data_IF_564989220269
#
_entry.id   IF_564989220269
#
_cell.length_a   1.000
_cell.length_b   1.000
_cell.length_c   1.000
_cell.angle_alpha   90.00
_cell.angle_beta   90.00
_cell.angle_gamma   90.00
#
_symmetry.space_group_name_H-M   'P 1'
#
loop_
_entity.id
_entity.type
_entity.pdbx_description
1 polymer ?
#
# COMPACT_ATOMS: atom_id res chain seq x y z
N UNK A 1 -26.49 -16.58 10.99
CA UNK A 1 -25.70 -16.99 10.64
C UNK A 1 -24.77 -16.30 11.77
N UNK A 2 -23.80 -17.13 12.62
CA UNK A 2 -22.85 -16.12 13.78
C UNK A 2 -21.91 -15.21 12.86
N UNK A 3 -21.90 -14.15 12.74
CA UNK A 3 -20.68 -13.21 12.44
C UNK A 3 -19.46 -13.28 13.38
N UNK A 4 -18.84 -14.19 13.06
CA UNK A 4 -17.62 -14.64 14.23
C UNK A 4 -16.89 -13.14 14.57
N UNK A 5 -16.54 -13.51 15.88
CA UNK A 5 -15.93 -12.29 16.57
C UNK A 5 -14.62 -12.10 15.87
N UNK A 6 -13.81 -12.96 15.02
CA UNK A 6 -12.92 -12.81 13.73
C UNK A 6 -13.25 -11.49 12.98
N UNK A 7 -14.30 -11.58 12.39
CA UNK A 7 -15.05 -10.85 11.22
C UNK A 7 -14.67 -9.32 11.70
N UNK A 8 -14.86 -9.11 12.90
CA UNK A 8 -14.62 -7.72 13.25
C UNK A 8 -13.12 -7.35 13.61
N UNK A 9 -12.51 -7.77 13.91
CA UNK A 9 -11.24 -7.78 14.24
C UNK A 9 -10.30 -7.13 12.75
N UNK A 10 -10.65 -8.17 11.48
CA UNK A 10 -9.93 -8.04 10.19
C UNK A 10 -10.70 -6.90 10.00
N UNK A 11 -11.68 -6.40 9.68
CA UNK A 11 -12.64 -5.01 9.26
C UNK A 11 -11.79 -3.84 9.76
N UNK A 12 -11.41 -4.12 10.91
CA UNK A 12 -11.04 -3.01 11.99
C UNK A 12 -9.63 -2.58 11.73
N UNK A 13 -8.53 -3.76 11.57
CA UNK A 13 -7.22 -3.53 11.11
C UNK A 13 -7.41 -3.02 9.24
N UNK A 14 -8.44 -3.48 8.21
CA UNK A 14 -8.37 -2.97 7.53
C UNK A 14 -8.78 -1.50 6.95
N UNK A 15 -9.84 -1.35 7.97
CA UNK A 15 -9.94 -0.08 7.94
C UNK A 15 -8.91 1.02 8.68
N UNK A 16 -8.13 0.72 9.35
CA UNK A 16 -6.74 1.20 9.91
C UNK A 16 -5.72 1.66 8.85
N UNK A 17 -5.66 0.54 8.34
CA UNK A 17 -4.71 0.21 6.91
C UNK A 17 -5.04 1.56 5.77
N UNK A 18 -6.54 1.45 5.29
CA UNK A 18 -6.92 2.21 4.74
C UNK A 18 -7.11 3.67 4.98
N UNK A 19 -7.14 4.27 6.38
CA UNK A 19 -7.14 5.15 7.03
C UNK A 19 -5.29 5.81 6.83
N UNK A 20 -4.66 5.05 7.24
CA UNK A 20 -3.17 5.28 6.49
C UNK A 20 -2.90 5.33 5.16
N UNK A 21 -3.52 4.51 4.44
CA UNK A 21 -3.54 5.20 2.91
C UNK A 21 -3.77 6.40 2.67
N UNK A 22 -5.24 6.77 3.30
CA UNK A 22 -5.35 8.46 3.29
C UNK A 22 -4.36 9.43 3.66
N UNK A 23 -3.51 9.29 5.10
CA UNK A 23 -2.73 10.09 5.48
C UNK A 23 -1.28 10.19 4.66
N UNK A 24 -1.16 9.17 3.98
CA UNK A 24 0.04 8.76 2.55
C UNK A 24 -0.26 10.13 2.11
N UNK A 25 -2.01 10.05 0.92
CA UNK A 25 -1.89 11.13 0.30
C UNK A 25 -2.46 12.13 0.47
N UNK A 26 -2.23 12.76 2.02
CA UNK A 26 -2.19 13.71 2.09
C UNK A 26 -1.24 14.97 1.96
N UNK A 27 0.39 14.01 1.78
CA UNK A 27 1.61 14.52 1.26
C UNK A 27 1.18 14.70 -0.42
N UNK A 28 1.93 15.67 -0.64
CA UNK A 28 2.14 16.09 -2.19
C UNK A 28 2.35 14.86 -3.38
N UNK A 29 3.74 14.58 -2.58
CA UNK A 29 4.79 13.78 -3.68
C UNK A 29 4.72 12.22 -2.74
N UNK A 30 3.56 11.27 -3.65
CA UNK A 30 3.47 10.25 -3.57
C UNK A 30 3.86 9.35 -4.35
N UNK A 31 4.90 8.33 -4.10
CA UNK A 31 5.51 7.44 -5.11
C UNK A 31 4.55 6.07 -4.75
N UNK A 32 4.72 5.37 -5.94
CA UNK A 32 4.00 3.97 -6.31
C UNK A 32 4.91 3.03 -6.61
N UNK A 33 5.21 2.00 -5.97
CA UNK A 33 6.22 1.44 -7.02
C UNK A 33 5.80 0.00 -7.05
N UNK A 34 5.70 -1.34 -8.15
CA UNK A 34 5.25 -2.64 -8.05
C UNK A 34 7.15 -3.12 -8.74
N UNK A 35 7.23 -4.40 -7.38
CA UNK A 35 8.00 -5.64 -7.85
C UNK A 35 7.86 -6.39 -8.10
N UNK A 36 8.48 -6.90 -9.20
CA UNK A 36 7.73 -8.72 -9.67
C UNK A 36 9.11 -9.32 -10.09
N UNK A 37 8.92 -10.37 -10.53
CA UNK A 37 10.15 -10.43 -10.98
C UNK A 37 10.66 -10.31 -12.52
N UNK A 38 9.87 -10.05 -12.68
CA UNK A 38 10.34 -9.15 -13.80
C UNK A 38 10.40 -8.01 -13.98
N UNK A 39 10.84 -6.97 -13.30
CA UNK A 39 11.13 -5.70 -12.78
C UNK A 39 10.51 -4.98 -11.67
N UNK A 40 10.68 -3.60 -11.88
CA UNK A 40 9.98 -2.64 -11.17
C UNK A 40 9.75 -1.53 -11.90
N UNK A 41 8.71 -1.29 -11.89
CA UNK A 41 7.90 -0.47 -11.95
C UNK A 41 7.46 0.85 -11.17
N UNK A 42 7.22 2.15 -11.21
CA UNK A 42 7.43 3.23 -10.42
C UNK A 42 6.48 4.39 -11.07
N UNK A 43 5.96 4.94 -10.38
CA UNK A 43 4.77 6.33 -10.80
C UNK A 43 5.23 7.30 -9.49
N UNK A 44 5.59 8.35 -9.85
CA UNK A 44 4.93 9.31 -9.35
C UNK A 44 3.52 9.89 -8.91
N UNK A 45 2.92 9.93 -8.28
CA UNK A 45 1.56 10.86 -7.97
C UNK A 45 1.89 12.77 -7.19
N UNK A 46 1.67 13.53 -8.29
CA UNK A 46 1.64 14.68 -7.67
C UNK A 46 0.17 15.35 -7.36
N UNK A 47 -0.07 15.36 -5.70
CA UNK A 47 -1.59 15.50 -5.02
C UNK A 47 -2.12 16.94 -5.69
N UNK A 48 -1.52 17.42 -5.48
CA UNK A 48 -1.95 19.24 -6.33
C UNK A 48 -2.79 18.86 -7.18
N UNK A 49 -2.38 18.05 -8.01
CA UNK A 49 -3.00 17.82 -9.71
C UNK A 49 -4.01 16.64 -9.41
N UNK A 50 -3.64 15.74 -8.55
CA UNK A 50 -4.72 14.34 -8.52
C UNK A 50 -5.30 14.21 -7.67
N UNK A 51 -6.72 14.70 -7.75
CA UNK A 51 -7.87 14.64 -6.73
C UNK A 51 -7.81 13.33 -5.92
N UNK A 52 -7.84 13.82 -4.59
CA UNK A 52 -8.04 12.75 -3.52
C UNK A 52 -9.10 13.07 -2.66
N UNK A 53 -10.39 11.84 -2.70
CA UNK A 53 -11.44 11.52 -2.71
C UNK A 53 -11.68 10.57 -1.48
N UNK A 54 -11.75 10.83 -0.74
CA UNK A 54 -11.64 9.80 0.72
C UNK A 54 -13.28 9.98 1.31
N UNK A 55 -14.17 8.68 0.72
CA UNK A 55 -15.31 7.92 0.59
C UNK A 55 -15.37 6.88 1.54
N UNK A 56 -15.49 7.55 3.34
CA UNK A 56 -15.78 7.25 4.29
C UNK A 56 -17.03 6.26 4.56
N UNK A 57 -18.09 6.71 3.64
CA UNK A 57 -18.86 5.76 4.11
C UNK A 57 -18.80 4.43 2.79
N UNK A 58 -18.26 4.66 1.80
CA UNK A 58 -17.61 3.42 0.96
C UNK A 58 -16.84 2.97 1.57
N UNK A 59 -15.74 3.16 2.53
CA UNK A 59 -14.55 2.85 2.85
C UNK A 59 -13.28 2.59 1.55
N UNK A 60 -13.03 3.63 0.74
CA UNK A 60 -13.15 3.76 -0.26
C UNK A 60 -12.27 5.09 -0.35
N UNK A 61 -10.62 4.99 -1.01
CA UNK A 61 -10.06 6.03 -1.05
C UNK A 61 -10.22 5.66 -3.06
N UNK A 62 -9.94 7.25 -3.90
CA UNK A 62 -9.65 7.33 -5.30
C UNK A 62 -8.89 8.89 -5.21
N UNK A 63 -7.63 8.01 -5.66
CA UNK A 63 -6.91 9.38 -6.42
C UNK A 63 -6.46 9.58 -7.89
N UNK A 64 -7.14 10.48 -8.23
CA UNK A 64 -7.00 10.74 -9.76
C UNK A 64 -8.14 9.70 -10.38
N UNK A 65 -7.32 9.25 -11.29
CA UNK A 65 -7.98 8.37 -12.34
C UNK A 65 -7.04 6.81 -12.03
N UNK A 66 -5.93 6.58 -11.61
CA UNK A 66 -4.88 5.87 -11.37
C UNK A 66 -5.06 5.09 -10.08
N UNK A 67 -5.21 5.37 -8.89
CA UNK A 67 -5.34 4.55 -7.69
C UNK A 67 -6.98 4.90 -6.95
N UNK A 68 -7.05 3.76 -6.50
CA UNK A 68 -8.21 3.17 -5.87
C UNK A 68 -7.63 2.24 -4.90
N UNK A 69 -8.17 2.20 -3.80
CA UNK A 69 -8.11 1.26 -2.78
C UNK A 69 -9.32 1.42 -1.67
N UNK A 70 -9.73 -0.14 -1.52
CA UNK A 70 -11.62 0.29 -0.77
C UNK A 70 -11.67 -0.80 0.33
N UNK A 71 -12.10 -1.06 1.40
CA UNK A 71 -12.38 -2.14 2.02
C UNK A 71 -13.93 -3.09 1.43
N UNK A 72 -13.48 -4.22 1.49
CA UNK A 72 -14.90 -5.15 0.79
C UNK A 72 -15.03 -5.90 1.66
N UNK A 73 -16.21 -6.58 1.65
CA UNK A 73 -16.73 -7.97 2.23
C UNK A 73 -15.47 -9.27 1.56
N UNK A 74 -14.91 -9.97 2.10
CA UNK A 74 -14.82 -11.14 1.87
C UNK A 74 -15.30 -12.38 2.85
N UNK A 75 -14.91 -13.76 2.26
CA UNK A 75 -15.18 -15.26 2.37
C UNK A 75 -14.01 -15.40 4.10
N UNK A 76 -13.28 -14.67 4.31
CA UNK A 76 -12.69 -14.38 4.71
C UNK A 76 -12.60 -13.36 6.14
N UNK A 77 -14.05 -12.55 5.83
CA UNK A 77 -14.35 -11.55 6.70
C UNK A 77 -14.15 -9.71 6.21
N UNK A 78 -13.05 -9.35 5.46
CA UNK A 78 -13.08 -9.02 4.58
C UNK A 78 -11.66 -8.83 3.63
N UNK A 79 -11.36 -7.62 3.52
CA UNK A 79 -10.26 -7.58 2.41
C UNK A 79 -9.87 -6.44 1.88
N UNK A 80 -8.97 -5.50 1.95
CA UNK A 80 -8.19 -4.06 1.48
C UNK A 80 -8.08 -4.73 -0.16
N UNK A 81 -9.09 -4.38 -0.78
CA UNK A 81 -8.74 -4.47 -2.40
C UNK A 81 -7.81 -2.63 -3.04
N UNK A 82 -6.38 -2.98 -3.48
CA UNK A 82 -5.68 -1.99 -4.19
C UNK A 82 -5.54 -2.22 -5.16
N UNK A 83 -6.25 -0.98 -6.42
CA UNK A 83 -5.94 -0.96 -7.83
C UNK A 83 -5.31 0.38 -7.87
N UNK A 84 -3.85 0.00 -9.12
CA UNK A 84 -3.70 1.03 -9.43
C UNK A 84 -2.88 0.82 -10.85
N UNK A 85 -3.53 1.50 -11.93
CA UNK A 85 -3.77 1.21 -13.25
C UNK A 85 -4.27 -0.40 -13.50
N UNK A 86 -3.69 -0.86 -13.89
CA UNK A 86 -4.32 -2.64 -14.75
C UNK A 86 -3.46 -3.66 -13.13
N UNK A 87 -2.41 -3.13 -12.13
CA UNK A 87 -2.34 -3.73 -11.31
C UNK A 87 -3.15 -3.87 -10.45
N UNK A 88 -3.41 -4.64 -9.52
CA UNK A 88 -4.94 -4.74 -8.31
C UNK A 88 -3.91 -6.07 -7.48
N UNK A 89 -4.11 -5.54 -6.35
CA UNK A 89 -3.29 -6.22 -5.42
C UNK A 89 -4.97 -6.76 -4.03
N UNK A 90 -4.72 -7.53 -3.57
CA UNK A 90 -5.91 -7.83 -2.18
C UNK A 90 -4.98 -8.20 -1.27
N UNK A 91 -5.61 -7.81 -0.15
CA UNK A 91 -4.47 -7.46 1.62
C UNK A 91 -6.11 -8.06 2.34
N UNK A 92 -6.01 -9.21 2.77
CA UNK A 92 -6.87 -9.78 3.95
C UNK A 92 -6.51 -9.65 5.20
N UNK A 93 -4.72 -9.63 5.64
CA UNK A 93 -4.89 -8.57 7.03
C UNK A 93 -2.91 -8.47 7.24
N UNK A 94 -2.70 -9.10 8.35
CA UNK A 94 -1.74 -8.34 9.35
C UNK A 94 0.10 -9.04 8.61
N UNK A 95 -0.35 -9.92 7.94
CA UNK A 95 0.74 -10.61 7.58
C UNK A 95 1.15 -10.06 5.62
N UNK A 96 0.27 -9.43 5.23
CA UNK A 96 0.47 -8.51 3.92
C UNK A 96 0.54 -7.47 3.80
N UNK A 97 1.39 -6.46 4.93
CA UNK A 97 1.72 -5.08 4.83
C UNK A 97 2.52 -5.09 5.95
N UNK A 98 3.34 -4.32 5.27
CA UNK A 98 4.30 -3.06 6.64
C UNK A 98 4.40 -1.94 6.39
N UNK A 99 4.18 -1.26 7.35
CA UNK A 99 4.94 0.10 7.48
C UNK A 99 6.14 0.35 7.40
N UNK A 100 6.98 1.41 6.96
CA UNK A 100 8.09 2.08 6.63
C UNK A 100 8.14 3.67 7.13
N UNK A 101 9.40 3.75 7.44
CA UNK A 101 9.55 4.81 7.91
C UNK A 101 10.98 4.93 7.00
N UNK A 102 11.50 6.45 6.96
CA UNK A 102 12.52 7.13 6.85
C UNK A 102 13.16 8.62 6.78
N UNK A 103 14.48 8.79 6.80
CA UNK A 103 14.18 10.51 7.02
C UNK A 103 13.38 11.29 5.86
N UNK A 104 13.85 10.62 4.64
CA UNK A 104 12.67 11.65 3.20
C UNK A 104 11.24 11.04 2.95
N UNK A 105 10.47 10.53 4.46
CA UNK A 105 9.17 10.15 4.60
C UNK A 105 8.42 9.01 4.60
N UNK A 106 7.46 8.41 4.67
CA UNK A 106 6.18 7.30 5.36
C UNK A 106 5.79 6.79 3.99
N UNK A 107 5.78 5.21 4.18
CA UNK A 107 5.08 4.45 3.55
C UNK A 107 4.55 3.20 4.00
N UNK A 108 3.91 2.36 3.17
CA UNK A 108 3.30 0.98 3.63
C UNK A 108 3.74 -0.04 2.13
N UNK A 109 4.23 -0.98 2.48
CA UNK A 109 4.60 -1.79 1.53
C UNK A 109 3.90 -3.02 1.60
N UNK A 110 3.31 -3.56 0.45
CA UNK A 110 2.01 -4.58 0.39
C UNK A 110 2.84 -5.70 -0.30
N UNK A 111 2.36 -6.95 0.03
CA UNK A 111 2.39 -8.26 -0.28
C UNK A 111 1.61 -8.79 -0.96
N UNK A 112 1.32 -9.63 -2.22
CA UNK A 112 0.52 -11.17 -2.44
C UNK A 112 1.31 -11.61 -3.44
N UNK A 113 1.38 -13.01 -3.33
CA UNK A 113 2.31 -13.84 -3.85
C UNK A 113 3.79 -13.46 -3.83
N UNK A 114 4.10 -13.52 -5.05
CA UNK A 114 5.80 -12.88 -5.45
C UNK A 114 5.48 -11.24 -5.45
N UNK A 115 4.43 -10.71 -5.67
CA UNK A 115 5.00 -9.31 -5.96
C UNK A 115 4.91 -8.18 -4.50
N UNK A 116 5.38 -7.11 -4.82
CA UNK A 116 5.38 -5.95 -3.88
C UNK A 116 5.41 -5.07 -4.30
N UNK A 117 4.10 -4.25 -3.65
CA UNK A 117 3.68 -2.58 -3.75
C UNK A 117 4.21 -1.63 -2.86
N UNK A 118 4.78 -0.65 -2.58
CA UNK A 118 5.17 0.13 -2.11
C UNK A 118 4.28 1.57 -2.53
N UNK A 119 3.83 2.30 -1.61
CA UNK A 119 3.31 3.57 -1.86
C UNK A 119 3.55 4.32 -0.44
N UNK A 120 4.40 5.09 -0.87
CA UNK A 120 5.42 6.03 -0.24
C UNK A 120 5.50 7.53 -0.71
N UNK A 121 4.86 8.31 0.29
CA UNK A 121 4.62 9.56 0.49
C UNK A 121 5.85 10.46 0.82
N UNK A 122 6.86 11.36 -0.07
CA UNK A 122 8.02 11.90 0.36
C UNK A 122 7.55 13.14 1.08
N UNK A 123 8.41 13.82 1.82
CA UNK A 123 8.51 14.89 2.60
C UNK A 123 8.65 16.06 1.45
N UNK A 124 9.42 15.76 0.23
CA UNK A 124 9.83 16.42 -0.38
C UNK A 124 9.95 16.06 -1.79
N UNK A 125 9.97 16.31 -2.96
CA UNK A 125 10.19 15.50 -4.21
C UNK A 125 11.21 15.16 -4.51
N UNK A 126 11.39 13.83 -4.78
CA UNK A 126 12.28 13.09 -5.30
C UNK A 126 13.13 13.14 -6.41
N UNK A 127 14.24 14.09 -6.53
CA UNK A 127 14.93 14.95 -7.41
C UNK A 127 16.03 13.86 -8.72
N UNK A 128 16.80 13.20 -7.67
CA UNK A 128 17.32 12.29 -7.86
C UNK A 128 17.54 11.07 -7.38
N UNK A 129 17.76 9.58 -7.93
CA UNK A 129 18.13 8.32 -7.37
C UNK A 129 16.77 7.72 -7.16
N UNK A 130 15.76 8.09 -7.58
CA UNK A 130 14.32 7.86 -7.58
C UNK A 130 14.42 5.81 -7.04
N UNK A 131 14.87 5.33 -7.95
CA UNK A 131 14.81 3.90 -7.93
C UNK A 131 15.56 2.61 -6.64
N UNK A 132 16.77 3.50 -6.10
CA UNK A 132 17.57 3.22 -5.56
C UNK A 132 16.95 3.82 -4.32
N UNK A 133 16.45 4.85 -3.76
CA UNK A 133 15.36 5.40 -2.47
C UNK A 133 14.69 4.31 -2.43
N UNK A 134 13.62 4.35 -3.25
CA UNK A 134 12.62 3.40 -3.24
C UNK A 134 12.80 2.04 -3.12
N UNK A 135 13.57 1.06 -4.07
CA UNK A 135 14.56 -0.34 -3.40
C UNK A 135 14.92 -0.30 -1.76
N UNK A 136 15.26 0.82 -1.66
CA UNK A 136 16.09 0.97 0.10
C UNK A 136 14.76 0.75 0.68
N UNK A 137 14.00 1.71 0.72
CA UNK A 137 12.43 1.61 1.45
C UNK A 137 11.88 0.63 1.53
N UNK A 138 11.80 0.08 0.50
CA UNK A 138 11.30 -1.44 0.38
C UNK A 138 11.74 -2.58 1.08
N UNK A 139 13.50 -2.32 1.11
CA UNK A 139 13.82 -3.30 1.03
C UNK A 139 14.00 -3.28 3.05
N UNK A 140 13.50 -2.36 3.57
CA UNK A 140 12.99 -2.73 4.94
C UNK A 140 12.01 -3.56 5.34
N UNK A 141 11.07 -4.29 4.44
CA UNK A 141 10.41 -4.71 4.92
C UNK A 141 10.05 -6.23 3.87
N UNK A 142 10.89 -6.04 2.43
CA UNK A 142 10.61 -6.70 1.19
C UNK A 142 11.84 -7.06 0.79
N UNK A 143 12.42 -8.38 0.75
CA UNK A 143 13.56 -8.89 0.67
C UNK A 143 13.76 -9.98 -0.36
N UNK A 144 14.53 -9.96 -0.91
CA UNK A 144 14.70 -11.24 -2.77
C UNK A 144 15.85 -12.20 -2.47
N UNK A 145 16.06 -12.32 -1.46
CA UNK A 145 17.53 -13.45 -1.65
C UNK A 145 17.16 -14.90 -2.14
N UNK A 146 17.94 -14.46 -3.43
CA UNK A 146 18.05 -15.69 -3.78
C UNK A 146 16.52 -16.56 -4.92
N UNK A 147 15.88 -15.40 -5.10
CA UNK A 147 14.80 -15.33 -6.29
C UNK A 147 13.83 -15.35 -5.61
N UNK A 148 14.06 -15.70 -3.87
CA UNK A 148 12.13 -15.63 -2.82
C UNK A 148 12.11 -14.44 -2.11
N UNK A 149 11.13 -14.44 -2.11
CA UNK A 149 10.89 -13.24 -1.49
C UNK A 149 10.62 -13.58 0.16
N UNK A 150 11.37 -12.79 1.16
CA UNK A 150 11.26 -12.53 2.31
C UNK A 150 10.69 -11.64 2.68
N UNK A 151 9.49 -11.41 3.47
CA UNK A 151 8.74 -10.29 3.98
C UNK A 151 8.87 -10.08 5.30
N UNK A 152 8.44 -9.07 5.51
CA UNK A 152 8.82 -8.62 7.66
C UNK A 152 7.46 -7.73 7.67
N UNK A 153 6.14 -8.38 8.21
CA UNK A 153 4.83 -7.86 8.43
C UNK A 153 4.95 -6.52 9.28
N UNK A 154 4.13 -5.65 9.46
CA UNK A 154 4.27 -5.20 10.82
C UNK A 154 3.69 -5.91 11.81
N UNK A 155 3.70 -5.75 12.98
CA UNK A 155 3.34 -6.44 14.25
C UNK A 155 2.26 -5.50 14.50
N UNK A 156 0.80 -5.70 14.92
CA UNK A 156 0.03 -5.02 15.48
C UNK A 156 0.29 -4.13 16.16
#
# INVERSE_FOLDING_TARGET
>A
MAVSNLEMHALFVLGDLRARLVKLFQSRFVYITEQTAEGIYIAEIDTETAMVVDDKPGLGLKVGDHFRAAVLPSREGGKLEIKFRDIKMTIYGIGEYAYVSSPLGEGIVFKEGQTVMLIFAAQEQLKEGLSKTLKAVTAKAAKWPKGELTFKASKE
#
